data_IF_164947842276
#
_entry.id   IF_164947842276
#
_cell.length_a   1.000
_cell.length_b   1.000
_cell.length_c   1.000
_cell.angle_alpha   90.00
_cell.angle_beta   90.00
_cell.angle_gamma   90.00
#
_symmetry.space_group_name_H-M   'P 1'
#
loop_
_entity.id
_entity.type
_entity.pdbx_description
1 polymer ?
#
# COMPACT_ATOMS: atom_id res chain seq x y z
N UNK A 1 -14.84 -5.17 18.23
CA UNK A 1 -13.90 -4.57 17.77
C UNK A 1 -13.06 -3.98 18.37
N UNK A 2 -12.02 -4.13 19.02
CA UNK A 2 -10.74 -3.54 20.03
C UNK A 2 -10.35 -2.62 18.75
N UNK A 3 -10.54 -1.33 19.02
CA UNK A 3 -9.82 -0.59 17.92
C UNK A 3 -8.45 -0.14 17.70
N UNK A 4 -7.63 -1.42 16.80
CA UNK A 4 -6.37 -0.77 16.87
C UNK A 4 -6.14 0.21 16.19
N UNK A 5 -6.10 1.24 16.92
CA UNK A 5 -5.39 3.03 16.53
C UNK A 5 -3.86 3.00 15.72
N UNK A 6 -3.14 2.14 16.04
CA UNK A 6 -2.01 2.17 15.55
C UNK A 6 -2.00 1.59 14.18
N UNK A 7 -2.57 0.58 14.07
CA UNK A 7 -3.21 0.01 12.61
C UNK A 7 -3.67 0.70 11.70
N UNK A 8 -4.69 1.70 11.93
CA UNK A 8 -5.52 2.86 11.79
C UNK A 8 -4.93 3.69 11.24
N UNK A 9 -3.86 4.36 12.16
CA UNK A 9 -3.11 5.06 11.36
C UNK A 9 -1.90 4.66 10.43
N UNK A 10 -1.63 3.45 10.53
CA UNK A 10 -1.02 3.07 9.57
C UNK A 10 -1.60 2.56 8.23
N UNK A 11 -2.83 2.34 8.13
CA UNK A 11 -3.56 2.08 6.72
C UNK A 11 -4.19 3.73 6.24
N UNK A 12 -4.21 4.55 7.09
CA UNK A 12 -4.42 5.72 6.14
C UNK A 12 -3.76 6.46 5.98
N UNK A 13 -2.40 6.28 6.54
CA UNK A 13 -1.39 7.09 5.58
C UNK A 13 -0.95 6.43 4.71
N UNK A 14 -0.86 4.87 4.82
CA UNK A 14 -0.60 4.07 3.55
C UNK A 14 -1.10 4.23 2.46
N UNK A 15 -2.55 4.36 2.69
CA UNK A 15 -3.24 4.17 1.61
C UNK A 15 -4.05 6.03 1.27
N UNK A 16 -3.67 6.78 2.09
CA UNK A 16 -3.80 7.97 1.75
C UNK A 16 -2.26 8.71 0.82
N UNK A 17 -1.53 8.18 0.89
CA UNK A 17 -0.18 8.03 0.10
C UNK A 17 -0.42 7.58 -1.56
N UNK A 18 -0.75 6.52 -1.54
CA UNK A 18 -1.03 5.63 -2.50
C UNK A 18 -2.61 6.28 -3.05
N UNK A 19 -3.46 6.77 -2.93
CA UNK A 19 -4.76 7.52 -3.46
C UNK A 19 -3.50 9.07 -3.97
N UNK A 20 -3.32 9.74 -3.26
CA UNK A 20 -2.63 10.67 -4.31
C UNK A 20 -2.11 9.90 -4.97
N UNK A 21 -0.92 9.37 -5.01
CA UNK A 21 -0.06 9.04 -5.52
C UNK A 21 -0.96 8.73 -7.57
N UNK A 22 -2.25 7.86 -6.81
CA UNK A 22 -2.57 7.02 -8.18
C UNK A 22 -3.12 8.14 -8.65
N UNK A 23 -3.63 9.63 -8.07
CA UNK A 23 -4.52 10.54 -8.35
C UNK A 23 -3.68 11.23 -9.61
N UNK A 24 -2.41 11.61 -9.03
CA UNK A 24 -1.68 12.38 -10.06
C UNK A 24 -1.15 11.38 -10.83
N UNK A 25 -1.05 9.93 -10.82
CA UNK A 25 -0.27 9.33 -12.31
C UNK A 25 -1.91 9.24 -13.49
N UNK A 26 -3.13 9.14 -12.25
CA UNK A 26 -4.29 8.63 -13.63
C UNK A 26 -4.76 9.97 -14.43
N UNK A 27 -4.67 11.32 -13.48
CA UNK A 27 -5.36 12.40 -13.59
C UNK A 27 -4.69 13.63 -13.98
N UNK A 28 -3.16 13.24 -13.59
CA UNK A 28 -2.11 14.75 -14.19
C UNK A 28 -1.67 14.65 -15.06
N UNK A 29 -1.30 15.48 -15.65
CA UNK A 29 0.14 15.69 -17.04
C UNK A 29 1.55 15.39 -16.90
N UNK A 30 1.90 14.10 -17.78
CA UNK A 30 3.01 13.81 -17.30
C UNK A 30 3.88 14.63 -17.13
N UNK A 31 3.84 16.06 -17.79
CA UNK A 31 4.93 17.11 -17.69
C UNK A 31 5.20 17.18 -16.07
N UNK A 32 3.89 17.05 -15.41
CA UNK A 32 3.82 17.68 -13.98
C UNK A 32 4.26 16.62 -13.21
N UNK A 33 4.77 15.02 -13.44
CA UNK A 33 4.77 14.43 -12.60
C UNK A 33 6.24 13.91 -12.34
N UNK A 34 6.96 13.21 -11.55
CA UNK A 34 7.91 12.90 -11.63
C UNK A 34 9.19 12.29 -12.58
N UNK A 35 10.67 12.81 -12.84
CA UNK A 35 11.13 12.30 -13.96
C UNK A 35 11.06 10.84 -14.53
N UNK A 36 11.45 9.66 -13.60
CA UNK A 36 10.85 8.27 -14.03
C UNK A 36 9.38 8.51 -14.96
N UNK A 37 8.62 9.14 -14.72
CA UNK A 37 7.33 9.16 -15.25
C UNK A 37 7.30 9.46 -16.58
N UNK A 38 8.42 10.73 -17.23
CA UNK A 38 8.28 11.61 -17.84
C UNK A 38 9.41 10.71 -19.22
N UNK A 39 10.14 9.30 -18.77
CA UNK A 39 11.01 8.16 -19.63
C UNK A 39 10.37 7.13 -19.58
N UNK A 40 9.22 6.78 -19.55
CA UNK A 40 8.56 5.63 -19.70
C UNK A 40 7.14 5.63 -20.14
N UNK A 41 6.72 4.44 -21.12
CA UNK A 41 5.30 4.51 -21.75
C UNK A 41 4.44 5.18 -20.38
N UNK A 42 3.63 5.79 -21.33
CA UNK A 42 2.44 6.36 -20.39
C UNK A 42 1.08 5.19 -19.89
N UNK A 43 1.29 4.46 -20.73
CA UNK A 43 0.26 3.52 -20.38
C UNK A 43 0.95 2.31 -18.85
N UNK A 44 2.58 2.43 -18.80
CA UNK A 44 3.00 1.89 -18.02
C UNK A 44 2.57 2.90 -16.46
N UNK A 45 2.98 4.28 -16.87
CA UNK A 45 2.50 5.28 -15.66
C UNK A 45 0.96 5.03 -15.24
N UNK A 46 0.02 5.19 -15.70
CA UNK A 46 -1.24 4.80 -15.24
C UNK A 46 -1.36 3.44 -14.72
N UNK A 47 -1.39 2.76 -15.54
CA UNK A 47 -0.98 1.28 -14.82
C UNK A 47 -0.88 1.08 -13.74
N UNK A 48 0.54 1.69 -13.01
CA UNK A 48 1.12 1.97 -11.50
C UNK A 48 0.07 3.21 -11.09
N UNK A 49 -0.67 3.87 -11.10
CA UNK A 49 -1.59 4.79 -10.88
C UNK A 49 -3.41 3.76 -10.59
N UNK A 50 -3.54 2.95 -11.14
CA UNK A 50 -4.64 1.97 -11.10
C UNK A 50 -4.00 1.20 -10.14
N UNK A 51 -2.83 0.64 -9.84
CA UNK A 51 -2.59 -0.37 -9.21
C UNK A 51 -2.35 0.40 -7.45
N UNK A 52 -2.16 1.43 -7.89
CA UNK A 52 -1.64 2.58 -6.24
C UNK A 52 -3.22 2.65 -5.87
N UNK A 53 -4.26 3.17 -6.45
CA UNK A 53 -5.85 3.24 -6.70
C UNK A 53 -6.16 1.88 -5.24
N UNK A 54 -6.22 0.71 -6.25
CA UNK A 54 -6.48 -0.40 -5.79
C UNK A 54 -5.70 -0.77 -4.49
N UNK A 55 -4.69 -0.64 -4.40
CA UNK A 55 -4.16 -0.72 -3.19
C UNK A 55 -4.86 0.62 -1.71
N UNK A 56 -4.71 1.19 -1.84
CA UNK A 56 -5.61 2.20 -1.12
C UNK A 56 -7.08 2.03 -0.77
N UNK A 57 -7.77 1.21 -2.20
CA UNK A 57 -8.55 1.06 -1.51
C UNK A 57 -9.07 -0.07 -0.75
N UNK A 58 -8.00 -1.20 -1.40
CA UNK A 58 -7.86 -2.50 -0.32
C UNK A 58 -7.58 -2.85 0.85
N UNK A 59 -6.87 -1.51 1.15
CA UNK A 59 -6.20 -0.63 2.56
C UNK A 59 -7.46 -0.54 3.68
N UNK A 60 -8.25 0.47 3.18
CA UNK A 60 -9.26 1.04 3.64
C UNK A 60 -10.89 0.59 3.49
N UNK A 61 -11.35 0.29 2.47
CA UNK A 61 -12.31 -0.39 2.51
C UNK A 61 -12.84 -1.55 3.12
N UNK A 62 -12.36 -2.78 2.69
CA UNK A 62 -12.63 -3.42 3.27
C UNK A 62 -12.74 -3.83 5.35
N UNK A 63 -11.81 -3.01 6.03
CA UNK A 63 -11.61 -2.88 7.21
C UNK A 63 -13.02 -1.65 7.58
N UNK A 64 -13.16 -0.87 6.70
CA UNK A 64 -13.88 0.63 7.16
C UNK A 64 -15.63 -0.32 7.12
N UNK A 65 -15.99 -1.01 5.92
CA UNK A 65 -17.12 -1.54 5.59
C UNK A 65 -17.51 -2.54 6.21
N UNK A 66 -17.32 -3.39 7.28
CA UNK A 66 -16.87 -4.77 7.82
C UNK A 66 -17.08 -5.51 6.54
N UNK A 67 -16.60 -5.40 5.51
CA UNK A 67 -17.16 -6.86 4.55
C UNK A 67 -15.79 -7.30 3.69
N UNK A 68 -15.53 -8.65 4.23
CA UNK A 68 -14.13 -9.39 4.43
C UNK A 68 -12.97 -8.89 4.52
N UNK A 69 -12.85 -9.05 5.59
CA UNK A 69 -12.03 -7.75 6.52
C UNK A 69 -10.23 -8.44 5.61
N UNK A 70 -10.05 -10.07 6.00
CA UNK A 70 -9.44 -10.66 5.12
C UNK A 70 -8.84 -10.34 3.69
N UNK A 71 -9.34 -9.08 3.26
CA UNK A 71 -8.93 -8.53 2.17
C UNK A 71 -7.73 -7.27 2.30
N UNK A 72 -7.88 -6.85 3.48
CA UNK A 72 -7.27 -5.77 3.78
C UNK A 72 -5.47 -6.13 3.82
N UNK A 73 -5.75 -7.64 4.82
CA UNK A 73 -3.84 -8.23 4.59
C UNK A 73 -3.71 -8.33 3.43
N UNK A 74 -4.25 -9.30 2.09
CA UNK A 74 -3.80 -9.07 1.17
C UNK A 74 -3.67 -7.90 0.37
N UNK A 75 -4.14 -7.13 0.35
CA UNK A 75 -4.07 -6.11 -0.39
C UNK A 75 -2.73 -5.17 0.11
N UNK A 76 -2.34 -5.31 1.81
CA UNK A 76 -0.65 -4.48 2.21
C UNK A 76 0.26 -5.46 1.47
N UNK A 77 -0.04 -6.68 1.69
CA UNK A 77 1.21 -7.77 0.82
C UNK A 77 1.51 -7.65 -0.75
N UNK A 78 0.28 -7.17 -1.56
CA UNK A 78 0.14 -6.18 -2.96
C UNK A 78 1.04 -5.11 -3.07
N UNK A 79 0.61 -4.48 -1.97
CA UNK A 79 1.58 -2.99 -1.63
C UNK A 79 2.98 -3.26 -0.93
N UNK A 80 3.69 -4.25 0.00
CA UNK A 80 4.74 -4.68 0.00
C UNK A 80 5.44 -4.62 -1.76
N UNK A 81 4.75 -5.56 -2.29
CA UNK A 81 5.05 -6.42 -3.12
C UNK A 81 5.51 -5.08 -4.96
N UNK A 82 4.70 -4.20 -4.98
CA UNK A 82 4.55 -3.24 -5.13
C UNK A 82 5.70 -2.38 -4.97
N UNK A 83 5.91 -2.13 -3.43
CA UNK A 83 7.09 -1.13 -3.35
C UNK A 83 8.76 -1.81 -3.85
N UNK A 84 8.54 -2.99 -3.67
CA UNK A 84 9.94 -3.90 -4.04
C UNK A 84 9.79 -3.91 -5.47
N UNK A 85 8.90 -4.21 -6.26
CA UNK A 85 9.03 -3.69 -8.05
C UNK A 85 9.60 -2.30 -7.70
N UNK A 86 9.33 -1.15 -7.43
CA UNK A 86 9.27 -0.06 -7.86
C UNK A 86 11.06 0.36 -6.86
N UNK A 87 11.39 -0.18 -5.54
CA UNK A 87 12.63 -0.01 -5.57
C UNK A 87 13.99 -0.69 -6.70
N UNK A 88 13.62 -2.13 -7.32
CA UNK A 88 14.61 -2.96 -7.70
C UNK A 88 14.49 -1.64 -9.35
N UNK A 89 13.08 -1.45 -9.39
CA UNK A 89 13.05 0.16 -10.95
C UNK A 89 13.89 0.99 -10.79
N UNK A 90 14.38 1.62 -9.97
CA UNK A 90 14.75 2.80 -9.56
C UNK A 90 16.21 2.43 -9.68
N UNK A 91 16.63 1.18 -9.15
CA UNK A 91 17.91 0.91 -8.80
C UNK A 91 18.34 0.62 -10.21
N UNK A 92 17.92 0.08 -11.14
CA UNK A 92 17.99 -0.10 -12.06
C UNK A 92 18.26 0.87 -13.20
N UNK A 93 17.70 1.47 -13.32
CA UNK A 93 18.20 3.37 -13.88
C UNK A 93 19.28 4.09 -13.08
N UNK A 94 20.18 3.69 -11.79
CA UNK A 94 21.02 4.05 -11.49
C UNK A 94 20.34 5.37 -10.09
N UNK A 95 18.69 4.99 -9.84
CA UNK A 95 18.00 5.99 -8.87
C UNK A 95 18.19 5.55 -7.52
N UNK A 96 19.32 5.04 -7.29
CA UNK A 96 19.20 4.14 -5.84
C UNK A 96 18.63 4.74 -4.79
N UNK A 97 19.65 6.21 -4.40
CA UNK A 97 19.68 7.19 -3.72
C UNK A 97 17.55 7.29 -3.29
N UNK A 98 16.97 7.42 -4.04
CA UNK A 98 15.43 7.21 -3.70
C UNK A 98 14.65 6.54 -3.32
N UNK A 99 14.92 5.43 -2.89
CA UNK A 99 14.38 3.85 -3.07
C UNK A 99 14.16 4.16 -1.15
N UNK A 100 14.73 5.10 -0.88
CA UNK A 100 14.22 5.12 1.31
C UNK A 100 12.86 5.08 1.33
N UNK A 101 11.78 5.89 0.56
CA UNK A 101 10.22 5.85 0.46
C UNK A 101 9.67 4.28 0.26
N UNK A 102 10.34 3.56 -0.40
CA UNK A 102 9.95 2.45 -0.82
C UNK A 102 10.23 1.37 0.22
N UNK A 103 11.47 1.66 0.68
CA UNK A 103 11.41 0.71 2.56
C UNK A 103 10.79 1.26 2.85
N UNK A 104 10.35 2.46 3.45
CA UNK A 104 9.61 2.88 4.59
C UNK A 104 8.03 2.46 4.36
N UNK A 105 7.85 2.46 3.34
CA UNK A 105 6.34 2.06 2.74
C UNK A 105 6.14 0.22 2.86
N UNK A 106 6.82 -0.06 2.66
CA UNK A 106 7.14 -1.62 2.26
C UNK A 106 7.16 -2.45 3.36
N UNK A 107 7.90 -1.69 4.61
CA UNK A 107 7.93 -1.74 6.46
C UNK A 107 6.53 -1.72 7.37
N UNK A 108 5.76 -0.32 6.68
CA UNK A 108 5.08 -0.26 7.30
C UNK A 108 3.61 -0.83 6.41
N UNK A 109 3.27 -1.63 5.31
CA UNK A 109 2.61 -2.46 4.69
C UNK A 109 2.39 -3.81 5.29
N UNK A 110 3.86 -4.03 5.84
CA UNK A 110 4.11 -5.69 6.33
C UNK A 110 3.53 -5.60 8.02
N UNK A 111 3.80 -3.97 8.51
CA UNK A 111 3.46 -4.26 9.89
C UNK A 111 1.51 -4.24 9.38
N UNK A 112 1.14 -3.88 8.91
CA UNK A 112 -1.00 -3.76 8.64
C UNK A 112 -0.76 -5.27 8.12
N UNK A 113 0.30 -5.90 7.20
CA UNK A 113 -0.22 -7.36 7.30
C UNK A 113 -0.46 -8.00 8.16
N UNK A 114 0.74 -7.94 8.99
CA UNK A 114 0.45 -8.94 10.07
C UNK A 114 -0.58 -8.29 11.50
N UNK A 115 -0.53 -7.43 11.28
CA UNK A 115 -1.51 -7.06 12.39
C UNK A 115 -3.05 -7.33 11.97
N UNK A 116 -3.43 -7.30 10.99
CA UNK A 116 -4.65 -7.75 10.05
C UNK A 116 -4.87 -8.85 10.15
N UNK A 117 -3.82 -10.03 9.90
CA UNK A 117 -3.50 -11.70 9.59
C UNK A 117 -4.15 -11.99 11.26
N UNK A 118 -3.52 -11.35 12.61
CA UNK A 118 -3.85 -12.12 13.73
C UNK A 118 -4.94 -12.55 13.70
N UNK A 119 -5.24 -13.85 14.31
CA UNK A 119 -6.61 -14.27 14.85
C UNK A 119 -7.61 -13.46 16.13
N UNK A 120 -8.38 -13.32 16.71
CA UNK A 120 -8.38 -12.97 17.78
C UNK A 120 -8.20 -14.26 18.43
N UNK A 121 -7.15 -13.93 19.51
CA UNK A 121 -7.20 -15.24 20.53
C UNK A 121 -8.41 -15.38 20.96
N UNK A 122 -9.34 -16.74 20.77
CA UNK A 122 -10.14 -16.77 21.65
C UNK A 122 -9.77 -17.66 23.29
N UNK A 123 -9.66 -16.52 24.24
CA UNK A 123 -9.43 -17.36 25.38
C UNK A 123 -10.85 -18.22 25.66
N UNK A 124 -10.25 -19.90 25.28
CA UNK A 124 -10.91 -20.61 25.89
C UNK A 124 -11.39 -20.17 27.09
N UNK A 125 -12.29 -20.07 28.08
CA UNK A 125 -12.45 -20.05 29.33
C UNK A 125 -12.53 -21.70 29.58
N UNK A 126 -11.57 -22.44 30.27
CA UNK A 126 -10.97 -23.59 30.69
C UNK A 126 -11.91 -23.24 32.15
N UNK A 127 -12.86 -23.21 32.17
CA UNK A 127 -13.72 -23.86 33.79
C UNK A 127 -13.74 -25.13 33.43
N UNK A 128 -13.30 -26.02 34.16
CA UNK A 128 -13.38 -27.30 34.45
C UNK A 128 -12.71 -27.32 36.09
#
# INVERSE_FOLDING_TARGET
MKKNTLLWIAQSLVAGTLAWAAYMKLFQPVSDLWPWAKEVPLALVRLTGVVDLLGAAGLILPSLLDIRPKLTPIAAIGVVMLMICAAVFHIIRGEASVIGMNIVFAIIATFIAWGRLKPIRNETHTTT
#
